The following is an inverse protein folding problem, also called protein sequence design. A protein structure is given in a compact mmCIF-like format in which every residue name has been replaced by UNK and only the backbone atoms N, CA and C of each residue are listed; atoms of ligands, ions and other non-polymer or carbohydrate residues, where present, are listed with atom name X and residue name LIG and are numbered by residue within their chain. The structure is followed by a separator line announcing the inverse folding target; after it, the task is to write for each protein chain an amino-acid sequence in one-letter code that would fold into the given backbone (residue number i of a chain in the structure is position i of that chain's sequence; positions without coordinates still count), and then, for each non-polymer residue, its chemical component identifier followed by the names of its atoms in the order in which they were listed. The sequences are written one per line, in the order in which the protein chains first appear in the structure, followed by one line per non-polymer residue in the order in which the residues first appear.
data_IF_698497678204
#
_entry.id   IF_698497678204
#
_cell.length_a   1.000
_cell.length_b   1.000
_cell.length_c   1.000
_cell.angle_alpha   90.00
_cell.angle_beta   90.00
_cell.angle_gamma   90.00
#
_symmetry.space_group_name_H-M   'P 1'
#
loop_
_entity.id
_entity.type
_entity.pdbx_description
1 polymer ?
#
# COMPACT_ATOMS: atom_id res chain seq x y z
N UNK A 1 -19.08 9.18 1.17
CA UNK A 1 -19.98 10.05 -0.04
C UNK A 1 -19.20 10.09 -0.70
N UNK A 2 -19.37 9.58 -2.02
CA UNK A 2 -18.52 9.89 -3.21
C UNK A 2 -19.13 10.46 -4.42
N UNK A 3 -18.70 10.04 -5.50
CA UNK A 3 -18.40 11.09 -7.15
C UNK A 3 -20.34 10.23 -7.16
N UNK A 4 -20.55 9.02 -6.90
CA UNK A 4 -21.42 8.39 -7.55
C UNK A 4 -22.89 8.51 -6.97
N UNK A 5 -22.52 9.04 -5.66
CA UNK A 5 -23.54 9.57 -4.73
C UNK A 5 -24.58 10.98 -5.45
N UNK A 6 -23.47 11.78 -5.89
CA UNK A 6 -23.51 12.95 -6.73
C UNK A 6 -24.27 12.95 -7.80
N UNK A 7 -24.92 11.73 -8.57
CA UNK A 7 -25.14 11.79 -9.28
C UNK A 7 -24.34 11.47 -10.69
N UNK A 8 -22.76 12.26 -10.48
CA UNK A 8 -21.89 12.36 -11.56
C UNK A 8 -21.35 10.71 -11.97
N UNK A 9 -21.41 10.16 -13.31
CA UNK A 9 -21.18 9.07 -13.98
C UNK A 9 -19.91 9.23 -14.55
N UNK A 10 -18.76 8.19 -14.30
CA UNK A 10 -17.55 8.29 -14.70
C UNK A 10 -17.85 6.60 -15.38
N UNK A 11 -18.21 6.62 -17.39
CA UNK A 11 -17.82 5.51 -17.88
C UNK A 11 -19.32 5.20 -18.06
N UNK A 12 -19.15 3.43 -18.68
CA UNK A 12 -20.69 3.15 -18.94
C UNK A 12 -20.59 1.90 -18.00
N UNK A 13 -19.65 1.20 -17.29
CA UNK A 13 -20.15 0.17 -16.38
C UNK A 13 -20.47 0.47 -15.79
N UNK A 14 -21.06 -0.61 -14.37
CA UNK A 14 -22.05 -0.80 -13.14
C UNK A 14 -20.95 -1.21 -12.26
N UNK A 15 -20.59 -0.21 -11.01
CA UNK A 15 -19.76 -0.52 -10.03
C UNK A 15 -20.03 -2.13 -9.40
N UNK A 16 -19.12 -2.47 -8.74
CA UNK A 16 -19.35 -3.86 -7.89
C UNK A 16 -20.37 -2.61 -6.19
N UNK A 17 -20.28 -3.75 -5.42
CA UNK A 17 -20.85 -3.46 -4.37
C UNK A 17 -20.72 -2.29 -3.44
N UNK A 18 -18.85 -2.27 -3.11
CA UNK A 18 -18.37 -1.64 -2.95
C UNK A 18 -17.78 -0.29 -3.47
N UNK A 19 -18.19 -0.65 -4.59
CA UNK A 19 -17.26 0.53 -5.92
C UNK A 19 -15.76 0.84 -5.63
N UNK A 20 -15.27 -0.37 -4.95
CA UNK A 20 -13.87 -0.10 -4.18
C UNK A 20 -12.95 -1.73 -4.86
N UNK A 21 -11.60 -1.48 -4.92
CA UNK A 21 -10.75 -2.53 -5.01
C UNK A 21 -10.93 -3.93 -4.24
N UNK A 22 -11.86 -4.13 -3.18
CA UNK A 22 -12.21 -4.44 -2.52
C UNK A 22 -13.50 -5.98 -2.56
N UNK A 23 -14.00 -4.79 -3.63
CA UNK A 23 -14.91 -5.96 -4.61
C UNK A 23 -14.46 -6.82 -4.86
N UNK A 24 -12.83 -7.26 -5.66
CA UNK A 24 -12.22 -8.49 -5.54
C UNK A 24 -12.34 -9.41 -4.42
N UNK A 25 -12.66 -10.60 -4.79
CA UNK A 25 -12.62 -11.34 -3.76
C UNK A 25 -11.47 -11.90 -2.84
N UNK A 26 -11.56 -11.44 -1.40
CA UNK A 26 -10.16 -11.59 -0.82
C UNK A 26 -9.51 -10.69 -0.95
N UNK A 27 -9.35 -9.47 -1.60
CA UNK A 27 -9.02 -8.51 -1.61
C UNK A 27 -8.97 -7.84 -0.37
N UNK A 28 -7.97 -7.18 0.44
CA UNK A 28 -8.26 -6.23 1.53
C UNK A 28 -7.00 -5.02 1.99
N UNK A 29 -7.94 -3.76 2.24
CA UNK A 29 -6.82 -2.42 2.44
C UNK A 29 -7.12 -2.44 3.94
N UNK A 30 -5.83 -1.42 4.24
CA UNK A 30 -5.88 -1.00 5.81
C UNK A 30 -4.49 0.22 5.40
N UNK A 31 -5.33 1.33 6.17
CA UNK A 31 -4.14 2.68 6.24
C UNK A 31 -3.49 2.72 7.88
N UNK A 32 -2.61 3.29 8.15
CA UNK A 32 -2.13 4.04 8.84
C UNK A 32 -2.19 5.17 8.89
N UNK A 33 -2.92 6.06 9.50
CA UNK A 33 -2.78 7.43 9.42
C UNK A 33 -1.76 8.52 10.40
N UNK A 34 -1.01 9.35 10.09
CA UNK A 34 -0.07 10.32 10.68
C UNK A 34 -0.35 11.54 10.89
N UNK A 35 -0.94 12.07 11.69
CA UNK A 35 -1.17 13.81 11.45
C UNK A 35 -0.96 14.20 12.78
N UNK A 36 0.29 15.16 12.99
CA UNK A 36 0.74 15.65 14.53
C UNK A 36 1.03 16.85 13.74
N UNK A 37 0.40 17.78 14.21
CA UNK A 37 0.97 19.42 14.40
C UNK A 37 1.80 19.53 15.36
N UNK A 38 3.33 19.76 14.62
CA UNK A 38 4.44 20.66 14.97
C UNK A 38 5.36 21.81 14.37
N UNK A 39 4.58 22.71 13.83
CA UNK A 39 5.39 23.59 12.71
C UNK A 39 5.89 23.01 11.72
N UNK A 40 7.09 23.32 11.40
CA UNK A 40 8.00 22.71 10.59
C UNK A 40 8.09 21.30 10.68
N UNK A 41 8.27 20.96 11.31
CA UNK A 41 8.06 19.37 11.70
C UNK A 41 6.98 19.00 11.81
N UNK A 42 5.82 19.14 11.02
CA UNK A 42 4.33 18.18 11.07
C UNK A 42 4.53 17.51 10.11
N UNK A 43 3.91 16.59 10.70
CA UNK A 43 3.33 15.23 10.36
C UNK A 43 2.51 15.09 9.39
N UNK A 44 2.28 14.69 8.07
CA UNK A 44 1.35 14.68 7.66
C UNK A 44 0.87 13.46 6.16
N UNK A 45 1.67 12.10 6.97
CA UNK A 45 1.65 11.23 5.68
C UNK A 45 1.20 9.92 6.86
N UNK A 46 1.81 8.87 6.01
CA UNK A 46 1.68 7.44 6.72
C UNK A 46 1.79 6.07 5.58
N UNK A 47 0.70 5.13 5.81
CA UNK A 47 1.23 3.79 5.07
C UNK A 47 -0.14 3.43 4.71
N UNK A 48 -0.52 2.81 3.53
CA UNK A 48 -1.66 2.79 2.78
C UNK A 48 -1.26 0.48 2.65
N UNK A 49 -1.90 -0.29 2.82
CA UNK A 49 -1.63 -1.55 2.56
C UNK A 49 -2.45 -2.30 1.61
N UNK A 50 -2.22 -3.07 0.82
CA UNK A 50 -2.80 -4.08 0.15
C UNK A 50 -2.62 -5.07 0.35
N UNK A 51 -4.12 -6.36 0.59
CA UNK A 51 -2.91 -7.66 0.46
C UNK A 51 -4.03 -8.29 -0.73
N UNK A 52 -3.48 -9.12 -1.31
CA UNK A 52 -4.12 -9.15 -2.82
C UNK A 52 -4.73 -10.87 -2.48
N UNK A 53 -4.93 -11.48 -1.58
CA UNK A 53 -5.41 -12.20 -0.83
C UNK A 53 -6.14 -12.18 0.19
N UNK A 54 -7.02 -12.84 0.73
CA UNK A 54 -7.53 -13.18 2.02
C UNK A 54 -6.55 -13.67 3.27
N UNK A 55 -5.75 -14.59 2.70
CA UNK A 55 -3.70 -15.38 3.39
C UNK A 55 -3.26 -14.78 3.17
N UNK A 56 -2.07 -15.04 3.57
CA UNK A 56 -1.05 -14.64 3.40
C UNK A 56 -0.48 -14.37 1.82
N UNK A 57 0.10 -13.63 1.18
CA UNK A 57 0.27 -13.35 -0.32
C UNK A 57 1.36 -14.85 -0.84
N UNK A 58 2.61 -14.81 -0.09
CA UNK A 58 3.57 -15.84 -0.34
C UNK A 58 2.96 -17.23 -0.53
N UNK A 59 1.99 -17.21 -0.09
CA UNK A 59 1.73 -18.82 0.17
C UNK A 59 0.71 -18.90 -1.00
N UNK A 60 -0.25 -18.05 -1.55
CA UNK A 60 -0.85 -18.16 -2.89
C UNK A 60 -1.09 -16.65 -4.06
N UNK A 61 0.54 -16.69 -4.72
CA UNK A 61 0.95 -15.59 -5.32
C UNK A 61 -0.20 -15.44 -6.47
N UNK A 62 -0.13 -13.91 -6.99
CA UNK A 62 -0.75 -13.67 -7.89
C UNK A 62 -0.33 -13.26 -9.61
N UNK A 63 -0.67 -13.67 -10.26
CA UNK A 63 -0.14 -12.94 -11.68
C UNK A 63 -0.35 -11.44 -11.52
N UNK A 64 0.69 -10.60 -11.91
CA UNK A 64 0.89 -8.95 -12.16
C UNK A 64 1.37 -8.68 -13.15
N UNK A 65 1.57 -7.46 -13.47
CA UNK A 65 2.20 -6.45 -14.16
C UNK A 65 2.33 -5.48 -14.40
N UNK A 66 3.64 -4.46 -14.87
CA UNK A 66 3.65 -3.12 -14.58
C UNK A 66 3.84 -2.70 -15.71
N UNK A 67 3.06 -1.43 -15.48
CA UNK A 67 3.17 -0.03 -16.49
C UNK A 67 3.62 0.92 -15.88
N UNK A 68 4.92 1.64 -16.77
CA UNK A 68 5.33 2.94 -15.97
C UNK A 68 5.24 3.91 -17.14
N UNK A 69 4.01 4.95 -17.30
CA UNK A 69 4.00 5.90 -18.20
C UNK A 69 4.83 6.66 -17.85
N UNK A 70 5.70 7.17 -16.72
CA UNK A 70 6.94 8.39 -16.65
C UNK A 70 7.46 7.66 -15.20
N UNK A 71 8.90 7.57 -15.22
CA UNK A 71 9.47 7.35 -14.21
C UNK A 71 9.78 8.05 -13.14
N UNK A 72 9.28 9.43 -12.62
CA UNK A 72 10.08 9.82 -11.96
C UNK A 72 8.92 9.99 -10.43
N UNK A 73 9.26 9.09 -9.81
CA UNK A 73 9.14 8.59 -8.80
C UNK A 73 9.83 7.16 -8.18
N UNK A 74 10.07 6.11 -7.26
CA UNK A 74 10.22 5.46 -6.94
C UNK A 74 9.83 3.99 -6.19
N UNK A 75 10.33 2.54 -6.55
CA UNK A 75 9.49 1.57 -6.11
C UNK A 75 10.72 0.30 -5.96
N UNK A 76 9.59 -0.34 -5.02
CA UNK A 76 10.70 -1.85 -4.87
C UNK A 76 10.20 -2.94 -5.33
N UNK A 77 10.37 -4.16 -5.33
CA UNK A 77 9.98 -5.18 -5.85
C UNK A 77 9.13 -5.75 -7.44
N UNK A 78 9.40 -4.59 -8.20
CA UNK A 78 8.89 -4.18 -9.42
C UNK A 78 9.43 -4.79 -10.83
N UNK A 79 10.95 -5.70 -10.40
CA UNK A 79 11.96 -6.09 -11.13
C UNK A 79 11.34 -7.35 -11.34
N UNK A 80 11.26 -8.47 -10.23
CA UNK A 80 10.50 -9.73 -9.97
C UNK A 80 9.29 -9.56 -11.00
N UNK A 81 8.26 -8.98 -10.49
CA UNK A 81 6.96 -8.60 -11.56
C UNK A 81 7.18 -7.99 -13.01
N UNK A 82 8.33 -7.76 -13.33
CA UNK A 82 8.84 -7.60 -15.14
C UNK A 82 9.24 -8.80 -15.24
N UNK A 83 9.80 -9.57 -14.50
CA UNK A 83 10.36 -10.78 -15.13
C UNK A 83 9.98 -11.81 -15.46
N UNK A 84 9.22 -12.05 -13.84
CA UNK A 84 8.14 -13.35 -13.79
C UNK A 84 6.55 -13.37 -13.77
N UNK A 85 6.10 -11.69 -13.05
CA UNK A 85 5.03 -11.86 -13.32
C UNK A 85 4.25 -12.24 -12.12
N UNK A 86 4.95 -12.22 -11.09
CA UNK A 86 4.77 -13.01 -9.70
C UNK A 86 4.21 -11.55 -8.47
N UNK A 87 3.38 -11.47 -8.00
CA UNK A 87 3.35 -10.52 -6.98
C UNK A 87 2.97 -11.80 -6.08
N UNK A 88 4.21 -11.62 -4.48
CA UNK A 88 3.85 -12.42 -3.82
C UNK A 88 3.94 -11.92 -2.20
N UNK A 89 3.89 -10.61 -2.07
CA UNK A 89 3.29 -9.63 -1.08
C UNK A 89 2.25 -9.01 -0.83
N UNK A 90 2.14 -8.38 0.21
CA UNK A 90 1.35 -7.11 0.45
C UNK A 90 2.19 -5.88 -0.40
N UNK A 91 1.17 -5.02 -1.32
CA UNK A 91 1.41 -3.98 -1.86
C UNK A 91 1.36 -2.62 -0.86
N UNK A 92 2.52 -1.88 -0.71
CA UNK A 92 2.47 -0.71 0.37
C UNK A 92 2.43 0.71 -0.54
N UNK A 93 2.01 1.60 -0.18
CA UNK A 93 1.66 3.10 -0.59
C UNK A 93 2.57 3.87 0.58
N UNK A 94 3.01 4.77 0.68
CA UNK A 94 3.80 5.87 1.60
C UNK A 94 4.50 6.73 0.95
N UNK A 95 5.32 7.85 1.66
CA UNK A 95 6.00 9.02 1.23
C UNK A 95 7.43 8.56 0.20
N UNK A 96 7.91 9.24 -0.70
CA UNK A 96 9.43 9.63 -1.30
C UNK A 96 10.21 8.78 -0.20
N UNK A 97 10.27 9.20 0.82
CA UNK A 97 11.62 9.07 2.07
C UNK A 97 11.08 7.63 3.11
N UNK A 98 10.40 6.93 2.78
CA UNK A 98 9.78 6.04 3.46
C UNK A 98 9.11 4.95 3.07
N UNK A 99 9.97 4.57 1.58
CA UNK A 99 9.98 3.69 0.66
C UNK A 99 10.85 2.89 1.49
N UNK A 100 12.35 2.55 2.13
CA UNK A 100 12.69 1.46 2.44
C UNK A 100 12.62 0.97 3.51
N UNK A 101 12.14 2.21 4.74
CA UNK A 101 11.73 1.89 5.94
C UNK A 101 10.40 1.06 6.04
N UNK A 102 9.43 1.36 4.94
CA UNK A 102 8.48 0.62 4.67
C UNK A 102 8.31 -0.85 4.02
N UNK A 103 9.50 -1.35 3.56
CA UNK A 103 9.89 -2.09 2.41
C UNK A 103 10.60 -3.05 3.27
N UNK A 104 11.66 -3.00 4.28
CA UNK A 104 12.14 -3.84 5.24
C UNK A 104 11.06 -4.31 6.07
N UNK A 105 10.47 -3.29 6.65
CA UNK A 105 9.23 -3.66 7.98
C UNK A 105 8.24 -5.09 7.14
N UNK A 106 7.96 -5.04 5.71
CA UNK A 106 7.47 -5.76 5.32
C UNK A 106 8.17 -7.13 5.39
N UNK A 107 9.29 -7.14 4.92
CA UNK A 107 9.96 -8.12 4.43
C UNK A 107 10.46 -8.48 6.23
N UNK A 108 10.37 -7.69 7.61
CA UNK A 108 10.30 -8.13 8.52
C UNK A 108 8.98 -9.40 9.00
N UNK A 109 8.30 -8.98 8.70
CA UNK A 109 7.00 -9.15 8.90
C UNK A 109 6.67 -10.65 8.10
N UNK A 110 7.49 -11.28 7.55
CA UNK A 110 7.11 -12.66 6.91
C UNK A 110 8.34 -13.79 7.83
N UNK A 111 9.06 -12.85 8.53
CA UNK A 111 10.46 -13.56 9.30
C UNK A 111 9.81 -15.15 10.20
N UNK A 112 8.91 -14.76 10.90
CA UNK A 112 8.32 -15.74 11.56
C UNK A 112 7.52 -16.72 10.64
N UNK A 113 6.88 -16.45 9.87
CA UNK A 113 6.42 -17.28 8.81
C UNK A 113 6.83 -18.66 7.64
N UNK A 114 8.43 -17.60 7.50
CA UNK A 114 9.30 -18.32 6.88
C UNK A 114 9.63 -19.64 7.32
N UNK A 115 10.15 -20.18 8.63
CA UNK A 115 9.97 -21.00 8.48
C UNK A 115 10.70 -22.07 8.39
N UNK A 116 12.26 -21.52 7.59
CA UNK A 116 12.92 -22.44 7.17
C UNK A 116 12.96 -22.18 5.55
N UNK A 117 12.30 -22.00 5.16
CA UNK A 117 11.76 -22.08 3.43
C UNK A 117 13.38 -21.25 3.24
N UNK A 118 13.67 -21.78 2.14
CA UNK A 118 14.87 -20.53 1.24
C UNK A 118 14.34 -19.54 0.33
N UNK A 119 14.03 -18.28 0.63
CA UNK A 119 13.62 -17.55 -0.76
C UNK A 119 14.33 -15.89 -0.20
N UNK A 120 13.92 -15.07 -0.87
CA UNK A 120 14.22 -13.81 -0.69
C UNK A 120 13.11 -12.81 -0.63
N UNK A 121 12.69 -12.54 0.49
CA UNK A 121 11.59 -11.30 0.13
C UNK A 121 11.83 -10.31 -0.74
N UNK A 122 10.44 -10.01 -1.71
CA UNK A 122 10.64 -8.84 -2.31
C UNK A 122 9.51 -7.91 -2.60
N UNK A 123 9.10 -7.07 -1.45
CA UNK A 123 7.91 -6.26 -1.02
C UNK A 123 7.52 -5.44 -2.15
N UNK A 124 6.27 -4.95 -2.41
CA UNK A 124 6.39 -4.08 -3.57
C UNK A 124 5.64 -2.72 -2.78
N UNK A 125 6.27 -2.12 -2.65
CA UNK A 125 6.18 -0.78 -2.20
C UNK A 125 6.90 0.56 -3.28
N UNK A 126 5.24 1.76 -3.36
CA UNK A 126 5.27 2.67 -4.07
C UNK A 126 5.01 3.64 -3.49
N UNK A 127 5.07 4.92 -3.65
CA UNK A 127 5.19 6.19 -3.56
C UNK A 127 4.75 7.40 -4.24
N UNK A 128 4.16 8.86 -3.26
CA UNK A 128 4.16 9.42 -3.91
C UNK A 128 4.57 11.43 -2.71
N UNK A 129 5.07 12.10 -3.44
CA UNK A 129 5.81 12.94 -2.54
C UNK A 129 4.88 14.18 -2.20
N UNK A 130 4.90 14.08 -0.44
CA UNK A 130 3.88 14.94 0.52
C UNK A 130 4.79 15.97 0.81
N UNK A 131 6.12 16.37 0.65
CA UNK A 131 6.66 17.10 1.60
C UNK A 131 6.20 18.36 1.51
N UNK A 132 5.30 18.99 0.75
CA UNK A 132 4.53 20.17 0.98
C UNK A 132 4.25 20.74 2.06
N UNK A 133 3.41 19.34 2.52
CA UNK A 133 2.28 18.97 3.63
C UNK A 133 2.73 18.36 5.19
N UNK A 134 3.92 17.39 4.65
CA UNK A 134 4.56 16.77 5.70
C UNK A 134 5.69 16.75 5.57
N UNK A 135 6.67 16.90 6.59
CA UNK A 135 8.08 17.03 6.99
C UNK A 135 8.94 15.56 6.33
N UNK A 136 8.56 15.65 5.02
CA UNK A 136 9.27 14.37 4.65
C UNK A 136 10.95 13.97 5.06
N UNK A 137 11.38 15.12 5.06
CA UNK A 137 12.62 14.75 5.70
C UNK A 137 13.11 14.58 7.40
N UNK A 138 11.83 15.04 7.86
CA UNK A 138 12.08 13.42 9.39
C UNK A 138 11.49 11.98 9.15
N UNK A 139 11.24 11.56 7.93
CA UNK A 139 11.27 10.29 7.85
C UNK A 139 10.12 9.62 9.07
N UNK A 140 9.12 9.89 9.67
CA UNK A 140 8.14 9.76 10.41
C UNK A 140 7.16 8.13 10.12
N UNK A 141 7.55 7.95 9.37
CA UNK A 141 6.59 6.45 9.04
C UNK A 141 7.89 4.84 9.75
N UNK A 142 7.60 4.45 9.82
CA UNK A 142 7.89 3.46 11.03
C UNK A 142 7.41 2.08 10.77
N UNK A 143 8.40 0.92 11.38
CA UNK A 143 7.82 -0.37 11.31
C UNK A 143 6.60 -0.40 11.83
N UNK A 144 6.09 -0.05 12.87
CA UNK A 144 5.27 -0.13 13.87
C UNK A 144 3.84 0.52 12.73
N UNK A 145 3.99 1.40 12.04
CA UNK A 145 2.81 2.45 11.04
C UNK A 145 2.37 0.98 10.06
N UNK A 146 3.42 0.39 9.27
CA UNK A 146 3.58 -0.75 8.80
C UNK A 146 2.17 -1.78 9.27
N UNK A 147 2.88 -2.77 10.39
CA UNK A 147 2.21 -3.23 11.30
C UNK A 147 0.49 -2.66 11.21
N UNK A 148 0.38 -1.39 11.85
CA UNK A 148 -0.99 -1.28 12.04
C UNK A 148 -1.85 -1.28 10.78
N UNK A 149 -1.14 -1.01 9.94
CA UNK A 149 -2.14 -0.67 8.35
C UNK A 149 -2.40 -2.47 8.14
N UNK A 150 -0.98 -2.95 8.66
CA UNK A 150 -1.36 -4.38 7.30
C UNK A 150 -2.61 -5.34 9.03
N UNK A 151 -2.64 -4.84 10.01
CA UNK A 151 -3.34 -5.24 10.85
C UNK A 151 -5.06 -4.80 10.73
N UNK A 152 -5.46 -3.25 10.10
CA UNK A 152 -6.30 -3.16 9.62
C UNK A 152 -7.31 -3.50 8.21
N UNK A 153 -5.65 -4.04 7.75
CA UNK A 153 -6.32 -4.49 6.20
C UNK A 153 -7.41 -5.84 6.40
N UNK A 154 -8.54 -5.26 5.72
CA UNK A 154 -9.83 -5.52 5.68
C UNK A 154 -10.30 -5.67 4.30
N UNK A 155 -11.85 -6.36 3.78
CA UNK A 155 -12.73 -6.10 2.85
C UNK A 155 -13.68 -4.92 3.26
N UNK A 156 -14.51 -5.00 2.16
CA UNK A 156 -15.61 -3.88 2.53
C UNK A 156 -15.09 -2.43 1.90
N UNK A 157 -15.95 -1.52 2.37
CA UNK A 157 -15.64 -0.31 1.99
C UNK A 157 -14.52 0.54 2.50
N UNK A 158 -13.49 0.91 1.64
CA UNK A 158 -12.71 1.67 2.03
C UNK A 158 -12.47 3.21 2.28
N UNK A 159 -11.73 3.80 2.81
CA UNK A 159 -11.62 4.93 2.95
C UNK A 159 -11.05 5.81 2.51
N UNK A 160 -11.21 6.80 1.67
CA UNK A 160 -10.59 7.95 0.83
C UNK A 160 -10.26 8.94 1.50
N UNK A 161 -9.50 9.97 0.34
CA UNK A 161 -9.04 11.01 1.10
C UNK A 161 -7.51 11.19 1.83
N UNK A 162 -6.87 12.00 2.60
CA UNK A 162 -5.94 12.43 3.31
C UNK A 162 -6.18 11.23 4.07
N UNK A 163 -6.00 9.97 3.64
CA UNK A 163 -6.10 9.05 4.80
C UNK A 163 -4.75 7.80 4.54
N UNK A 164 -4.18 7.44 5.71
CA UNK A 164 -3.23 6.71 4.98
C UNK A 164 -1.67 6.99 4.40
N UNK A 165 -1.76 6.49 3.06
CA UNK A 165 0.16 6.83 2.55
C UNK A 165 -0.80 8.25 1.80
N UNK A 166 -1.83 8.65 1.47
CA UNK A 166 -2.57 9.89 0.73
C UNK A 166 -2.86 11.30 1.80
#
# INVERSE_FOLDING_TARGET
MRTRDLGIRIGLGTPGRFNAITDVPGVRVGHCTLNVENGDASIRTGVTVIEPRAGAAHDSPCFAGVHVLNGNGDATGLEWIREAGLLTTPVAYTNTHSVGAVRDALVANEREAAAGRVYWCMPVVMETYDGLLNDIWGQHVSAAHVLRALAAAQSGPVAEGGVGGG
#
